data_IF_928583847749
#
_entry.id   IF_928583847749
#
_cell.length_a   1.000
_cell.length_b   1.000
_cell.length_c   1.000
_cell.angle_alpha   90.00
_cell.angle_beta   90.00
_cell.angle_gamma   90.00
#
_symmetry.space_group_name_H-M   'P 1'
#
loop_
_entity.id
_entity.type
_entity.pdbx_description
1 polymer ?
#
# COMPACT_ATOMS: atom_id res chain seq x y z
N UNK A 1 4.71 -58.58 -0.17
CA UNK A 1 5.62 -57.01 -0.40
C UNK A 1 4.62 -55.95 -1.31
N UNK A 2 3.63 -55.32 -1.02
CA UNK A 2 2.95 -54.35 -1.59
C UNK A 2 3.62 -53.38 -1.70
N UNK A 3 3.99 -52.77 -3.07
CA UNK A 3 4.71 -51.38 -2.98
C UNK A 3 3.47 -50.19 -3.20
N UNK A 4 3.41 -49.15 -2.31
CA UNK A 4 2.35 -48.23 -2.35
C UNK A 4 2.76 -47.18 -3.49
N UNK A 5 1.40 -47.55 -4.92
CA UNK A 5 1.81 -46.55 -5.97
C UNK A 5 1.17 -45.54 -5.72
N UNK A 6 1.69 -44.41 -6.75
CA UNK A 6 0.93 -42.96 -6.53
C UNK A 6 0.76 -42.15 -5.35
N UNK A 7 2.20 -40.98 -5.10
CA UNK A 7 2.21 -40.39 -4.58
C UNK A 7 0.89 -38.97 -4.74
N UNK A 8 0.02 -39.36 -4.11
CA UNK A 8 -1.16 -38.10 -4.43
C UNK A 8 -0.43 -37.48 -3.24
N UNK A 9 0.14 -36.15 -3.60
CA UNK A 9 0.38 -35.08 -2.74
C UNK A 9 -0.46 -34.29 -3.07
N UNK A 10 -1.44 -33.75 -1.79
CA UNK A 10 -2.40 -32.70 -2.03
C UNK A 10 -1.87 -31.65 -2.47
N UNK A 11 -2.77 -31.33 -4.24
CA UNK A 11 -2.26 -29.76 -4.56
C UNK A 11 -2.74 -28.79 -3.01
N UNK A 12 -1.55 -28.11 -2.90
CA UNK A 12 -1.56 -27.01 -2.05
C UNK A 12 -2.05 -25.77 -3.07
N UNK A 13 -3.69 -25.68 -2.88
CA UNK A 13 -3.83 -24.37 -3.87
C UNK A 13 -3.36 -23.41 -2.73
N UNK A 14 -2.25 -22.90 -2.77
CA UNK A 14 -2.21 -21.34 -2.43
C UNK A 14 -3.31 -20.52 -2.35
N UNK A 15 -3.95 -20.27 -1.23
CA UNK A 15 -3.93 -19.14 -0.93
C UNK A 15 -3.30 -18.12 -0.71
N UNK A 16 -3.23 -16.86 -1.75
CA UNK A 16 -1.62 -16.31 -1.36
C UNK A 16 -2.12 -15.53 -0.04
N UNK A 17 -1.17 -15.50 0.67
CA UNK A 17 -0.91 -15.18 2.00
C UNK A 17 0.57 -14.39 1.76
N UNK A 18 0.87 -13.45 1.48
CA UNK A 18 1.70 -12.45 1.75
C UNK A 18 2.27 -12.57 3.08
N UNK A 19 3.58 -13.14 2.90
CA UNK A 19 4.66 -12.84 3.95
C UNK A 19 4.94 -11.58 4.81
N UNK A 20 4.47 -11.21 5.80
CA UNK A 20 4.99 -9.82 6.78
C UNK A 20 6.26 -9.72 7.57
N UNK A 21 7.26 -9.25 7.55
CA UNK A 21 8.18 -9.47 9.05
C UNK A 21 8.78 -7.75 9.33
N UNK A 22 9.00 -7.94 9.87
CA UNK A 22 9.49 -6.61 10.59
C UNK A 22 10.62 -6.67 11.38
N UNK A 23 11.77 -6.40 10.88
CA UNK A 23 13.03 -6.55 11.15
C UNK A 23 13.40 -5.06 11.77
N UNK A 24 14.36 -5.28 13.25
CA UNK A 24 14.53 -3.96 13.77
C UNK A 24 15.91 -3.65 13.20
N UNK A 25 16.41 -4.43 12.63
CA UNK A 25 18.14 -4.22 11.84
C UNK A 25 17.94 -5.04 11.38
N UNK A 26 18.33 -4.66 9.38
CA UNK A 26 18.34 -5.65 8.63
C UNK A 26 19.60 -6.34 8.31
N UNK A 27 19.45 -7.78 8.11
CA UNK A 27 20.35 -8.34 7.42
C UNK A 27 21.21 -8.02 6.18
N UNK A 28 22.53 -8.05 6.39
CA UNK A 28 23.41 -8.20 4.99
C UNK A 28 22.54 -9.34 3.95
N UNK A 29 22.21 -10.18 4.52
CA UNK A 29 21.51 -11.12 3.44
C UNK A 29 20.41 -10.80 1.97
N UNK A 30 20.10 -9.92 2.27
CA UNK A 30 18.77 -9.12 1.73
C UNK A 30 19.48 -7.89 0.93
N UNK A 31 19.29 -8.28 -0.53
CA UNK A 31 19.61 -7.17 -1.23
C UNK A 31 18.37 -5.70 -0.98
N UNK A 32 18.84 -4.78 0.26
CA UNK A 32 18.47 -3.29 -0.08
C UNK A 32 19.26 -2.24 0.05
N UNK A 33 18.67 -1.37 -0.73
CA UNK A 33 19.49 0.17 -0.90
C UNK A 33 20.07 0.45 0.65
N UNK A 34 21.65 0.86 0.11
CA UNK A 34 21.97 1.53 1.49
C UNK A 34 21.43 2.05 2.08
N UNK A 35 20.44 3.09 1.99
CA UNK A 35 19.97 3.74 2.72
C UNK A 35 18.65 3.27 3.92
N UNK A 36 18.58 2.46 3.45
CA UNK A 36 17.70 1.38 4.11
C UNK A 36 18.57 0.72 5.26
N UNK A 37 19.70 0.61 5.31
CA UNK A 37 20.63 -0.22 6.00
C UNK A 37 20.43 0.48 7.38
N UNK A 38 20.65 -0.47 8.65
CA UNK A 38 20.51 0.12 9.89
C UNK A 38 19.48 0.61 10.58
N UNK A 39 18.11 0.36 9.28
CA UNK A 39 17.00 0.94 9.88
C UNK A 39 15.99 0.01 10.27
N UNK A 40 14.94 0.01 10.91
CA UNK A 40 13.97 -0.54 11.28
C UNK A 40 12.95 -0.57 9.91
N UNK A 41 13.00 -2.02 8.99
CA UNK A 41 12.32 -2.02 8.27
C UNK A 41 11.55 -3.02 7.92
N UNK A 42 10.63 -3.43 7.38
CA UNK A 42 9.11 -3.65 6.80
C UNK A 42 9.36 -4.67 5.93
N UNK A 43 9.88 -5.75 5.61
CA UNK A 43 9.63 -6.71 4.49
C UNK A 43 8.75 -7.48 4.13
N UNK A 44 8.28 -7.49 3.18
CA UNK A 44 7.00 -7.85 2.22
C UNK A 44 7.68 -8.62 1.46
N UNK A 45 7.56 -10.09 1.98
CA UNK A 45 7.60 -11.16 0.76
C UNK A 45 6.17 -11.72 0.15
N UNK A 46 6.11 -11.78 -1.47
CA UNK A 46 5.42 -11.89 -2.35
C UNK A 46 5.12 -13.20 -3.21
N UNK A 47 4.83 -13.82 -3.47
CA UNK A 47 5.26 -14.81 -4.20
C UNK A 47 4.86 -14.62 -5.27
N UNK A 48 5.39 -14.55 -6.40
CA UNK A 48 4.62 -14.18 -7.69
C UNK A 48 4.64 -15.65 -8.61
N UNK A 49 3.32 -15.73 -9.60
CA UNK A 49 3.12 -16.35 -10.24
C UNK A 49 4.31 -16.90 -11.20
N UNK A 50 4.63 -18.09 -11.85
CA UNK A 50 5.32 -18.13 -12.78
C UNK A 50 5.57 -17.45 -14.12
N UNK A 51 4.01 -16.69 -14.39
CA UNK A 51 3.93 -15.96 -15.61
C UNK A 51 4.16 -14.79 -15.68
N UNK A 52 5.08 -14.43 -14.96
CA UNK A 52 5.95 -13.27 -15.10
C UNK A 52 4.91 -12.00 -14.97
N UNK A 53 4.23 -11.85 -14.60
CA UNK A 53 3.11 -10.48 -14.43
C UNK A 53 4.44 -9.61 -13.26
N UNK A 54 4.47 -9.07 -14.12
CA UNK A 54 5.54 -7.38 -13.39
C UNK A 54 4.35 -6.88 -12.77
N UNK A 55 4.11 -7.11 -12.05
CA UNK A 55 2.83 -6.34 -10.86
C UNK A 55 3.73 -4.82 -11.48
N UNK A 56 3.20 -4.43 -12.51
CA UNK A 56 3.50 -2.85 -12.57
C UNK A 56 2.73 -2.06 -11.42
N UNK A 57 2.73 -1.60 -10.19
CA UNK A 57 2.64 -0.74 -9.31
C UNK A 57 2.48 0.41 -10.14
N UNK A 58 1.65 0.64 -11.14
CA UNK A 58 1.39 2.18 -11.61
C UNK A 58 1.27 2.95 -10.53
N UNK A 59 2.03 3.33 -10.16
CA UNK A 59 2.00 4.91 -9.84
C UNK A 59 1.39 5.73 -10.20
N UNK A 60 0.05 6.03 -9.83
CA UNK A 60 -1.03 6.68 -10.30
C UNK A 60 -0.26 7.98 -10.20
N UNK A 61 0.23 8.51 -10.97
CA UNK A 61 0.87 9.30 -11.64
C UNK A 61 -0.47 11.05 -11.20
N UNK A 62 0.20 11.42 -9.98
CA UNK A 62 -1.11 12.35 -9.36
C UNK A 62 -1.24 13.49 -10.37
N UNK A 63 -2.64 13.23 -10.42
CA UNK A 63 -3.07 14.52 -11.58
C UNK A 63 -2.63 15.86 -11.42
N UNK A 64 -1.85 16.52 -12.54
CA UNK A 64 -1.46 18.00 -12.37
C UNK A 64 -2.82 18.60 -12.16
N UNK A 65 -1.87 19.47 -10.94
CA UNK A 65 -3.03 20.58 -10.40
C UNK A 65 -3.76 21.85 -11.37
N UNK A 66 -3.42 21.67 -12.51
CA UNK A 66 -4.21 22.19 -13.62
C UNK A 66 -5.17 21.29 -14.52
N UNK A 67 -5.13 20.24 -13.76
CA UNK A 67 -6.28 19.14 -14.35
C UNK A 67 -7.69 19.32 -13.38
N UNK A 68 -7.47 19.38 -11.80
CA UNK A 68 -7.96 20.16 -11.04
C UNK A 68 -8.85 21.54 -11.42
N UNK A 69 -8.41 22.35 -11.86
CA UNK A 69 -8.51 23.55 -12.49
C UNK A 69 -10.20 23.45 -12.82
N UNK A 70 -10.94 23.55 -12.43
CA UNK A 70 -12.88 23.99 -12.89
C UNK A 70 -13.43 22.71 -12.41
N UNK A 71 -12.90 21.40 -11.90
CA UNK A 71 -13.26 19.87 -11.75
C UNK A 71 -14.65 20.09 -10.49
N UNK A 72 -14.62 21.89 -9.53
CA UNK A 72 -15.31 21.97 -8.79
C UNK A 72 -16.34 22.19 -9.22
N UNK A 73 -18.05 21.98 -9.17
CA UNK A 73 -19.37 22.36 -10.01
C UNK A 73 -19.42 24.10 -8.83
N UNK A 74 -20.26 24.59 -9.32
CA UNK A 74 -20.53 25.62 -9.10
C UNK A 74 -21.20 25.52 -7.61
N UNK A 75 -21.15 25.86 -6.22
CA UNK A 75 -21.18 26.27 -4.88
C UNK A 75 -22.87 26.38 -5.42
N UNK A 76 -23.60 25.41 -4.87
CA UNK A 76 -25.46 26.56 -4.07
C UNK A 76 -25.29 27.45 -4.11
N UNK A 77 -26.32 28.47 -4.27
CA UNK A 77 -26.49 29.95 -3.27
C UNK A 77 -26.11 29.44 -1.82
N UNK A 78 -25.64 30.30 -1.12
CA UNK A 78 -25.63 30.02 0.30
C UNK A 78 -26.25 30.97 0.82
N UNK A 79 -26.70 29.93 1.86
CA UNK A 79 -27.99 30.33 2.65
C UNK A 79 -27.38 32.05 3.68
N UNK A 80 -28.24 32.25 4.05
CA UNK A 80 -28.19 33.57 5.11
C UNK A 80 -27.02 33.18 5.74
N UNK A 81 -25.62 33.98 6.32
CA UNK A 81 -24.85 33.09 7.38
C UNK A 81 -25.02 33.65 9.13
N UNK A 82 -25.98 34.16 9.23
CA UNK A 82 -26.57 34.32 10.74
C UNK A 82 -25.84 35.44 11.57
N UNK A 83 -25.42 35.58 12.72
CA UNK A 83 -24.90 36.52 13.36
C UNK A 83 -23.65 35.94 13.65
N UNK A 84 -22.15 36.34 13.88
CA UNK A 84 -21.40 36.26 13.77
C UNK A 84 -21.17 36.32 15.21
N UNK A 85 -20.45 35.63 16.22
CA UNK A 85 -19.91 35.98 17.42
C UNK A 85 -18.58 37.07 17.81
N UNK A 86 -19.10 37.94 18.60
CA UNK A 86 -18.15 39.03 18.72
C UNK A 86 -17.32 38.31 19.62
N UNK A 87 -15.55 38.60 19.35
CA UNK A 87 -14.60 38.50 19.84
C UNK A 87 -14.72 39.06 21.87
N UNK A 88 -14.86 38.30 22.72
CA UNK A 88 -14.18 38.57 23.69
C UNK A 88 -13.15 39.07 24.09
N UNK A 89 -13.14 40.45 24.51
CA UNK A 89 -11.91 40.89 25.32
C UNK A 89 -11.45 40.11 26.55
N UNK A 90 -10.16 39.63 26.54
CA UNK A 90 -9.55 38.97 27.44
C UNK A 90 -9.20 39.54 28.49
N UNK A 91 -9.78 39.57 29.96
CA UNK A 91 -9.79 40.50 31.07
C UNK A 91 -8.52 39.83 31.74
#
# INVERSE_FOLDING_TARGET
MVLPTEGSFPEVICEMDAVRKIYEDVPDTIPVPPELRHRKVEVIILPLDDDGSKTTVTVETQPDSGELFGALPDFPERGPQGNYEERRNLS
#
